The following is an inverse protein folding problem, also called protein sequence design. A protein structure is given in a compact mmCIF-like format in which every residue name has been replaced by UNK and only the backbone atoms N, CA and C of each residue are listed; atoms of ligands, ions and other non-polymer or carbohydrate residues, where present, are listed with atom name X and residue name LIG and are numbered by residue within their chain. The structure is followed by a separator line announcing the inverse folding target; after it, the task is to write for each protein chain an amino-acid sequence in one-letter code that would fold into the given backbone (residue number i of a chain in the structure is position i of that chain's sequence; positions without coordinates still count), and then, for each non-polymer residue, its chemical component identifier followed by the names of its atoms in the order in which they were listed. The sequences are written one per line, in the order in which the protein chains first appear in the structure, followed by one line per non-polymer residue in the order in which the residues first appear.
data_IF_306531044400
#
_entry.id   IF_306531044400
#
_cell.length_a   1.000
_cell.length_b   1.000
_cell.length_c   1.000
_cell.angle_alpha   90.00
_cell.angle_beta   90.00
_cell.angle_gamma   90.00
#
_symmetry.space_group_name_H-M   'P 1'
#
loop_
_entity.id
_entity.type
_entity.pdbx_description
1 polymer ?
#
# COMPACT_ATOMS: atom_id res chain seq x y z
N UNK A 1 -1.85 35.81 50.10
CA UNK A 1 -0.99 35.59 48.97
C UNK A 1 -0.86 34.29 48.82
N UNK A 2 -0.11 33.71 50.05
CA UNK A 2 -0.17 32.22 49.15
C UNK A 2 -1.48 31.04 48.85
N UNK A 3 -2.97 31.44 49.11
CA UNK A 3 -3.82 30.73 48.84
C UNK A 3 -3.94 30.88 47.68
N UNK A 4 -3.75 32.54 47.03
CA UNK A 4 -3.72 33.03 45.43
C UNK A 4 -3.11 32.36 44.80
N UNK A 5 -1.69 32.18 45.36
CA UNK A 5 -0.60 31.49 44.16
C UNK A 5 -0.70 29.96 44.04
N UNK A 6 -1.12 29.74 45.02
CA UNK A 6 -1.62 27.96 44.63
C UNK A 6 -3.34 27.89 44.03
N UNK A 7 -3.67 28.24 43.99
CA UNK A 7 -4.80 28.52 43.13
C UNK A 7 -4.77 28.50 41.64
N UNK A 8 -3.57 29.58 41.35
CA UNK A 8 -3.18 29.91 39.36
C UNK A 8 -2.39 28.75 39.48
N UNK A 9 -1.39 28.21 40.62
CA UNK A 9 -0.50 26.97 40.12
C UNK A 9 -1.63 26.00 39.74
N UNK A 10 -2.59 25.40 40.32
CA UNK A 10 -3.95 24.37 40.05
C UNK A 10 -4.35 24.46 38.66
N UNK A 11 -4.67 25.90 38.30
CA UNK A 11 -5.27 26.38 36.88
C UNK A 11 -4.36 26.43 35.92
N UNK A 12 -3.09 26.23 36.25
CA UNK A 12 -2.08 26.42 35.22
C UNK A 12 -1.75 25.20 35.11
N UNK A 13 -2.12 24.17 36.12
CA UNK A 13 -1.49 22.40 35.79
C UNK A 13 -2.44 22.03 35.22
N UNK A 14 -3.96 22.28 34.78
CA UNK A 14 -4.78 21.74 34.73
C UNK A 14 -5.18 22.04 33.06
N UNK A 15 -4.20 22.86 32.67
CA UNK A 15 -4.21 23.48 31.06
C UNK A 15 -3.37 22.92 30.43
N UNK A 16 -2.45 22.10 31.30
CA UNK A 16 -0.84 21.59 30.42
C UNK A 16 -1.81 20.42 30.20
N UNK A 17 -2.93 19.19 30.86
CA UNK A 17 -2.90 18.12 30.77
C UNK A 17 -3.97 17.70 29.28
N UNK A 18 -4.64 19.21 28.47
CA UNK A 18 -5.36 19.10 26.91
C UNK A 18 -4.45 19.08 26.57
N UNK A 19 -3.76 18.19 26.07
CA UNK A 19 -2.86 17.80 24.89
C UNK A 19 -3.80 17.27 23.56
N UNK A 20 -4.18 17.74 22.39
CA UNK A 20 -5.50 17.49 21.52
C UNK A 20 -4.97 16.22 21.65
N UNK A 21 -5.60 15.36 21.29
CA UNK A 21 -5.41 13.81 20.89
C UNK A 21 -5.79 14.07 19.62
N UNK A 22 -4.64 14.41 18.87
CA UNK A 22 -4.57 13.63 17.09
C UNK A 22 -5.34 12.57 16.87
N UNK A 23 -6.28 12.40 17.45
CA UNK A 23 -7.08 10.96 16.32
C UNK A 23 -6.42 11.03 14.94
N UNK A 24 -5.56 10.27 15.27
CA UNK A 24 -4.99 9.68 13.95
C UNK A 24 -5.86 9.20 12.93
N UNK A 25 -6.45 9.83 11.36
CA UNK A 25 -7.49 10.06 11.14
C UNK A 25 -7.11 8.26 10.67
N UNK A 26 -7.58 7.28 11.16
CA UNK A 26 -7.58 5.60 10.87
C UNK A 26 -8.25 5.64 9.41
N UNK A 27 -7.31 5.20 8.51
CA UNK A 27 -8.03 5.55 7.25
C UNK A 27 -8.13 3.88 6.34
N UNK A 28 -8.41 3.62 6.08
CA UNK A 28 -9.51 2.18 6.16
C UNK A 28 -8.25 1.98 4.81
N UNK A 29 -7.55 0.43 5.35
CA UNK A 29 -6.52 -0.08 4.19
C UNK A 29 -7.46 -0.54 2.88
N UNK A 30 -6.47 -0.27 1.76
CA UNK A 30 -6.76 -1.30 0.79
C UNK A 30 -5.95 -2.34 0.54
N UNK A 31 -6.29 -3.11 -0.21
CA UNK A 31 -6.42 -5.07 -0.51
C UNK A 31 -5.33 -5.06 -1.98
N UNK A 32 -3.94 -4.92 -1.25
CA UNK A 32 -3.19 -4.45 -2.92
C UNK A 32 -2.49 -5.66 -3.21
N UNK A 33 -2.26 -5.97 -4.37
CA UNK A 33 -1.44 -7.37 -4.91
C UNK A 33 -0.76 -6.65 -5.92
N UNK A 34 0.84 -7.14 -5.21
CA UNK A 34 1.86 -6.87 -6.25
C UNK A 34 2.10 -8.35 -7.53
N UNK A 35 1.58 -7.79 -8.60
CA UNK A 35 1.94 -8.82 -9.86
C UNK A 35 2.81 -8.80 -10.33
N UNK A 36 3.10 -9.27 -11.67
CA UNK A 36 4.53 -9.51 -12.18
C UNK A 36 5.19 -8.11 -11.96
N UNK A 37 6.80 -8.53 -11.51
CA UNK A 37 7.80 -7.37 -11.61
C UNK A 37 8.74 -8.13 -12.70
N UNK A 38 9.41 -7.13 -13.35
CA UNK A 38 10.21 -7.75 -14.34
C UNK A 38 11.66 -7.14 -14.76
N UNK A 39 12.70 -7.48 -15.01
CA UNK A 39 13.97 -6.96 -14.86
C UNK A 39 14.36 -6.63 -16.29
N UNK A 40 13.85 -5.68 -17.00
CA UNK A 40 14.12 -5.47 -18.74
C UNK A 40 15.89 -5.07 -18.84
N UNK A 41 16.28 -5.08 -18.07
CA UNK A 41 17.96 -4.42 -18.76
C UNK A 41 18.45 -5.37 -18.94
N UNK A 42 19.75 -5.06 -19.58
CA UNK A 42 20.81 -5.98 -20.50
C UNK A 42 21.64 -6.72 -18.69
N UNK A 43 21.64 -5.97 -17.48
CA UNK A 43 22.50 -6.42 -16.92
C UNK A 43 22.22 -7.26 -16.14
N UNK A 44 23.67 -8.69 -16.05
CA UNK A 44 23.90 -9.73 -15.46
C UNK A 44 23.16 -10.75 -16.44
N UNK A 45 22.34 -10.39 -17.48
CA UNK A 45 21.61 -11.76 -18.36
C UNK A 45 23.11 -12.14 -19.18
N UNK A 46 23.74 -12.96 -18.96
CA UNK A 46 24.17 -13.88 -19.43
C UNK A 46 24.18 -15.07 -20.42
N UNK A 47 24.99 -16.16 -20.49
CA UNK A 47 24.03 -17.53 -21.62
C UNK A 47 23.30 -18.59 -21.02
N UNK A 48 23.06 -18.43 -19.43
CA UNK A 48 22.40 -19.09 -18.69
C UNK A 48 21.52 -18.04 -18.27
N UNK A 49 20.86 -16.78 -18.39
CA UNK A 49 20.23 -16.24 -17.91
C UNK A 49 18.94 -16.61 -17.81
N UNK A 50 18.00 -16.70 -16.11
CA UNK A 50 16.84 -17.32 -16.32
C UNK A 50 16.05 -16.21 -15.42
N UNK A 51 15.05 -16.26 -17.03
CA UNK A 51 13.96 -14.73 -16.14
C UNK A 51 13.15 -15.10 -15.22
N UNK A 52 12.90 -15.98 -14.63
CA UNK A 52 11.69 -16.47 -13.47
C UNK A 52 13.07 -15.99 -12.40
N UNK A 53 13.99 -16.74 -12.60
CA UNK A 53 14.93 -16.81 -10.93
C UNK A 53 15.91 -15.64 -11.31
N UNK A 54 15.70 -14.58 -11.80
CA UNK A 54 16.24 -12.79 -11.95
C UNK A 54 16.68 -12.61 -10.20
N UNK A 55 17.73 -12.02 -9.99
CA UNK A 55 17.88 -11.78 -8.30
C UNK A 55 17.86 -10.38 -7.83
N UNK A 56 17.87 -9.52 -9.19
CA UNK A 56 17.52 -8.17 -9.37
C UNK A 56 15.72 -7.77 -9.03
N UNK A 57 15.17 -8.71 -10.17
CA UNK A 57 13.35 -8.71 -10.04
C UNK A 57 13.38 -9.43 -8.53
N UNK A 58 13.76 -10.14 -8.10
CA UNK A 58 12.94 -10.47 -6.80
C UNK A 58 13.55 -9.59 -5.46
N UNK A 59 14.99 -9.22 -5.44
CA UNK A 59 15.04 -7.86 -4.84
C UNK A 59 14.07 -6.72 -4.77
N UNK A 60 13.75 -6.57 -5.69
CA UNK A 60 12.95 -5.05 -6.82
C UNK A 60 11.78 -5.31 -5.60
N UNK A 61 11.07 -6.56 -6.01
CA UNK A 61 9.61 -7.23 -5.18
C UNK A 61 9.60 -7.23 -4.08
N UNK A 62 10.82 -8.16 -3.01
CA UNK A 62 11.02 -7.44 -1.58
C UNK A 62 11.01 -6.14 -1.56
N UNK A 63 11.85 -5.36 -1.93
CA UNK A 63 11.92 -3.70 -1.36
C UNK A 63 10.82 -3.37 -1.43
N UNK A 64 10.03 -3.18 -2.98
CA UNK A 64 8.77 -2.46 -2.91
C UNK A 64 7.33 -2.87 -1.91
N UNK A 65 7.29 -4.85 -1.56
CA UNK A 65 6.40 -5.03 -0.35
C UNK A 65 7.09 -4.55 1.02
N UNK A 66 8.12 -4.55 1.04
CA UNK A 66 8.73 -4.40 2.58
C UNK A 66 7.72 -2.84 3.01
N UNK A 67 8.77 -1.49 1.57
CA UNK A 67 7.94 -0.02 1.83
C UNK A 67 6.43 -0.39 2.25
N UNK A 68 5.87 -1.16 1.34
CA UNK A 68 4.46 -0.82 1.36
C UNK A 68 3.60 -1.04 2.59
N UNK A 69 4.18 -2.39 3.18
CA UNK A 69 3.65 -3.11 3.91
C UNK A 69 4.10 -2.15 5.67
N UNK A 70 5.30 -1.40 5.35
CA UNK A 70 6.09 -0.41 6.34
C UNK A 70 4.84 0.89 6.26
N UNK A 71 3.82 1.25 5.20
CA UNK A 71 3.41 2.24 5.25
C UNK A 71 1.44 2.24 6.36
N UNK A 72 1.60 0.77 6.44
CA UNK A 72 0.37 0.53 7.27
C UNK A 72 -0.93 0.83 6.78
N UNK A 73 -1.24 1.10 5.24
CA UNK A 73 -2.02 1.52 4.54
C UNK A 73 -2.70 0.68 3.71
N UNK A 74 -2.04 -0.54 3.70
CA UNK A 74 -2.38 -1.95 2.85
C UNK A 74 -3.06 -2.91 3.44
N UNK A 75 -3.47 -3.87 3.37
CA UNK A 75 -3.36 -5.42 3.34
C UNK A 75 -2.55 -5.91 1.66
N UNK A 76 -1.58 -6.16 1.96
CA UNK A 76 -0.57 -6.86 0.94
C UNK A 76 -1.04 -8.19 0.60
N UNK A 77 -1.15 -8.95 -0.46
CA UNK A 77 -1.78 -9.99 -0.88
C UNK A 77 -1.11 -10.59 -1.85
N UNK A 78 -0.19 -11.85 -1.66
CA UNK A 78 0.65 -12.34 -2.08
C UNK A 78 0.23 -13.42 -3.51
N UNK A 79 1.17 -13.25 -4.81
CA UNK A 79 0.87 -13.30 -5.87
C UNK A 79 1.52 -14.34 -6.79
N UNK A 80 2.80 -13.94 -5.88
CA UNK A 80 4.11 -14.89 -6.60
C UNK A 80 4.29 -15.74 -6.74
N UNK A 81 4.31 -16.08 -5.40
CA UNK A 81 4.43 -17.90 -4.14
C UNK A 81 3.13 -18.18 -4.73
N UNK A 82 1.91 -17.72 -5.15
CA UNK A 82 0.61 -18.43 -5.08
C UNK A 82 0.14 -20.10 -5.06
N UNK A 83 1.04 -20.14 -6.10
CA UNK A 83 1.41 -21.81 -6.42
C UNK A 83 1.71 -22.84 -5.49
N UNK A 84 2.94 -22.03 -4.25
CA UNK A 84 3.58 -22.92 -3.36
C UNK A 84 2.44 -22.78 -1.94
N UNK A 85 1.95 -21.75 -1.98
CA UNK A 85 0.89 -21.14 -0.62
C UNK A 85 -0.51 -22.51 -1.29
N UNK A 86 -0.95 -22.00 -2.34
CA UNK A 86 -2.37 -23.24 -2.65
C UNK A 86 -1.26 -24.80 -2.61
N UNK A 87 -0.10 -25.36 -2.75
CA UNK A 87 0.31 -26.84 -2.35
C UNK A 87 0.09 -27.06 -1.11
N UNK A 88 0.60 -26.03 0.22
CA UNK A 88 0.78 -25.87 1.64
C UNK A 88 -0.78 -26.08 2.20
N UNK A 89 -1.44 -24.80 1.75
CA UNK A 89 -3.03 -24.83 2.30
C UNK A 89 -3.63 -25.64 1.46
N UNK A 90 -3.66 -26.12 0.65
CA UNK A 90 -4.51 -27.65 -0.07
C UNK A 90 -6.07 -26.56 -0.80
N UNK A 91 -7.26 -27.18 -0.64
CA UNK A 91 -8.76 -26.75 -1.21
C UNK A 91 -8.89 -25.46 -0.07
N UNK A 92 -8.36 -25.34 1.27
CA UNK A 92 -8.78 -24.68 2.13
C UNK A 92 -8.33 -23.09 2.18
N UNK A 93 -7.63 -22.96 0.58
CA UNK A 93 -7.21 -21.38 0.45
C UNK A 93 -8.21 -20.55 0.10
N UNK A 94 -8.78 -19.73 0.75
CA UNK A 94 -9.64 -18.78 -0.28
C UNK A 94 -8.79 -17.19 -0.57
N UNK A 95 -9.08 -17.13 -1.67
CA UNK A 95 -8.51 -16.27 -2.50
C UNK A 95 -8.92 -14.84 -2.25
N UNK A 96 -8.36 -13.91 -1.70
CA UNK A 96 -9.13 -12.63 -1.46
C UNK A 96 -8.64 -11.76 -2.54
N UNK A 97 -9.99 -11.20 -2.98
CA UNK A 97 -9.58 -10.15 -4.08
C UNK A 97 -8.81 -8.62 -3.69
N UNK A 98 -7.83 -8.68 -4.30
CA UNK A 98 -7.30 -7.03 -4.34
C UNK A 98 -8.31 -5.98 -4.98
N UNK A 99 -8.31 -4.91 -4.35
CA UNK A 99 -8.69 -3.62 -5.19
C UNK A 99 -7.33 -2.77 -5.88
N UNK A 100 -6.58 -3.13 -6.07
CA UNK A 100 -5.55 -2.79 -6.92
C UNK A 100 -4.37 -3.64 -7.01
N UNK A 101 -3.82 -4.15 -8.45
CA UNK A 101 -2.61 -4.39 -8.50
C UNK A 101 -1.56 -3.92 -9.62
N UNK A 102 -0.63 -4.00 -8.56
CA UNK A 102 1.00 -3.11 -8.80
C UNK A 102 1.70 -4.18 -9.85
N UNK A 103 1.87 -3.70 -10.81
CA UNK A 103 3.16 -4.07 -11.60
C UNK A 103 4.34 -3.05 -11.66
N UNK A 104 5.41 -4.14 -11.83
CA UNK A 104 6.97 -3.19 -12.14
C UNK A 104 7.53 -3.53 -12.71
N UNK A 105 8.65 -2.81 -13.29
CA UNK A 105 10.13 -3.27 -13.72
C UNK A 105 11.36 -2.44 -13.55
N UNK A 106 12.42 -3.37 -13.66
CA UNK A 106 13.42 -2.10 -13.44
C UNK A 106 13.78 -1.79 -14.85
N UNK A 107 13.96 -0.70 -15.14
CA UNK A 107 14.20 -0.14 -16.86
C UNK A 107 15.29 0.11 -17.04
N UNK A 108 16.36 0.67 -15.78
CA UNK A 108 17.66 0.99 -16.30
C UNK A 108 18.71 0.17 -15.19
N UNK A 109 19.93 -0.30 -15.19
CA UNK A 109 21.02 -0.41 -14.42
C UNK A 109 22.40 0.24 -15.20
N UNK A 110 22.99 0.74 -14.24
CA UNK A 110 24.18 1.48 -14.56
C UNK A 110 25.46 1.53 -13.33
N UNK A 111 26.47 1.63 -13.70
CA UNK A 111 27.55 1.15 -12.86
C UNK A 111 28.76 2.10 -13.00
N UNK A 112 29.12 3.45 -12.33
CA UNK A 112 30.08 3.74 -12.53
C UNK A 112 30.89 3.80 -11.41
N UNK A 113 32.86 3.43 -11.94
CA UNK A 113 33.56 3.51 -10.62
C UNK A 113 34.64 4.85 -11.27
N UNK A 114 34.88 5.37 -10.56
CA UNK A 114 36.62 6.77 -10.43
C UNK A 114 37.05 6.38 -9.66
N UNK A 115 38.47 6.36 -10.32
CA UNK A 115 39.57 5.94 -9.37
C UNK A 115 40.51 7.78 -9.10
N UNK A 116 40.80 8.26 -8.42
CA UNK A 116 41.69 9.37 -8.30
C UNK A 116 42.99 8.88 -7.33
N UNK A 117 43.81 8.98 -8.29
CA UNK A 117 44.92 8.63 -7.83
C UNK A 117 46.34 10.11 -7.68
N UNK A 118 46.32 9.71 -6.10
CA UNK A 118 47.88 10.95 -5.76
C UNK A 118 48.69 10.45 -5.56
N UNK A 119 50.30 11.44 -4.80
CA UNK A 119 51.40 10.42 -5.01
C UNK A 119 51.19 9.83 -3.35
N UNK A 120 50.69 9.97 -2.31
CA UNK A 120 50.52 9.07 -1.61
C UNK A 120 48.70 8.91 -0.75
N UNK A 121 47.37 9.15 -1.42
CA UNK A 121 46.51 8.56 -1.41
C UNK A 121 45.78 8.19 -2.91
N UNK A 122 44.87 7.29 -2.44
CA UNK A 122 44.31 6.81 -3.97
C UNK A 122 42.45 6.53 -2.75
N UNK A 123 41.62 7.21 -3.70
CA UNK A 123 39.99 7.20 -3.86
C UNK A 123 39.73 6.80 -4.65
N UNK A 124 38.69 5.54 -4.56
CA UNK A 124 38.04 5.22 -5.44
C UNK A 124 36.18 5.57 -4.95
N UNK A 125 35.61 5.76 -5.72
CA UNK A 125 33.99 6.24 -5.76
C UNK A 125 33.72 5.00 -6.53
N UNK A 126 32.31 4.37 -6.06
CA UNK A 126 31.60 3.69 -6.53
C UNK A 126 30.03 4.12 -6.87
N UNK A 127 29.32 4.26 -8.08
CA UNK A 127 28.31 5.02 -7.73
C UNK A 127 27.18 3.79 -8.46
N UNK A 128 26.12 3.49 -8.08
CA UNK A 128 25.22 2.49 -8.83
C UNK A 128 23.83 3.55 -9.51
N UNK A 129 23.46 3.35 -10.38
CA UNK A 129 22.25 3.88 -10.65
C UNK A 129 21.03 2.90 -11.25
N UNK A 130 19.70 2.96 -10.44
CA UNK A 130 18.65 2.01 -10.93
C UNK A 130 17.62 2.64 -11.72
N UNK A 131 16.57 2.51 -12.50
CA UNK A 131 15.66 2.85 -13.29
C UNK A 131 14.10 2.25 -12.63
N UNK A 132 13.33 2.10 -12.28
CA UNK A 132 12.17 1.56 -11.69
C UNK A 132 11.37 2.43 -12.35
N UNK A 133 10.09 1.89 -13.27
CA UNK A 133 8.75 1.96 -13.50
C UNK A 133 7.49 1.19 -12.79
N UNK A 134 6.50 1.74 -12.43
CA UNK A 134 5.37 1.32 -12.01
C UNK A 134 4.11 1.54 -12.48
N UNK A 135 3.44 0.62 -12.57
CA UNK A 135 2.21 0.78 -12.94
C UNK A 135 1.06 0.52 -11.80
N UNK A 136 0.21 1.27 -11.67
CA UNK A 136 -1.23 0.47 -10.69
C UNK A 136 -2.42 0.59 -11.25
N UNK A 137 -2.89 -0.90 -11.27
CA UNK A 137 -4.60 -1.34 -12.01
C UNK A 137 -5.27 -1.70 -10.94
N UNK A 138 -6.44 -0.70 -11.58
CA UNK A 138 -7.25 -1.26 -10.57
C UNK A 138 -7.82 -2.72 -11.30
N UNK A 139 -8.41 -3.30 -10.25
CA UNK A 139 -8.29 -4.86 -10.21
C UNK A 139 -10.10 -5.27 -10.82
N UNK A 140 -10.53 -4.41 -10.58
CA UNK A 140 -12.11 -4.37 -10.63
C UNK A 140 -12.60 -4.43 -12.90
N UNK A 141 -11.65 -3.71 -13.40
CA UNK A 141 -12.07 -2.76 -14.27
C UNK A 141 -10.57 -3.74 -15.45
N UNK A 142 -9.28 -3.35 -14.60
CA UNK A 142 -8.23 -3.79 -15.30
C UNK A 142 -7.34 -2.26 -16.30
N UNK A 143 -8.13 -1.36 -15.60
CA UNK A 143 -7.41 0.05 -16.14
C UNK A 143 -6.47 0.39 -15.49
N UNK A 144 -5.19 0.72 -15.93
CA UNK A 144 -3.80 1.83 -15.87
C UNK A 144 -4.28 2.74 -15.23
N UNK A 145 -4.33 2.75 -13.83
CA UNK A 145 -4.74 4.87 -13.79
C UNK A 145 -3.94 5.02 -12.52
N UNK A 146 -2.63 4.87 -12.58
CA UNK A 146 -1.40 5.71 -12.21
C UNK A 146 -0.23 4.71 -13.37
N UNK A 147 0.92 5.25 -13.46
CA UNK A 147 1.99 5.13 -14.40
C UNK A 147 3.16 5.91 -14.12
N UNK A 148 4.17 5.60 -13.48
CA UNK A 148 5.41 6.52 -13.30
C UNK A 148 6.37 5.56 -13.56
N UNK A 149 7.89 6.66 -13.24
CA UNK A 149 8.99 5.85 -13.21
C UNK A 149 9.83 6.60 -12.53
N UNK A 150 10.85 6.00 -11.55
CA UNK A 150 11.79 7.33 -11.04
C UNK A 150 13.18 6.16 -11.05
N UNK A 151 14.35 7.44 -10.57
CA UNK A 151 15.78 6.65 -10.49
C UNK A 151 16.13 7.09 -9.34
N UNK A 152 17.09 6.16 -8.78
CA UNK A 152 17.81 5.96 -7.27
C UNK A 152 19.35 5.52 -7.72
N UNK A 153 20.06 6.63 -7.41
CA UNK A 153 21.52 6.45 -6.83
C UNK A 153 22.06 5.76 -5.29
N UNK A 154 23.12 5.28 -5.80
CA UNK A 154 23.45 4.95 -4.51
C UNK A 154 25.46 4.81 -4.57
N UNK A 155 25.69 5.84 -3.66
CA UNK A 155 27.52 5.67 -3.90
C UNK A 155 28.33 5.13 -2.50
N UNK A 156 29.41 4.53 -2.81
CA UNK A 156 30.41 4.30 -2.19
C UNK A 156 31.91 5.35 -2.27
N UNK A 157 32.40 5.87 -1.15
CA UNK A 157 33.39 6.20 -1.58
C UNK A 157 34.72 5.42 -0.51
N UNK A 158 35.82 5.18 -1.13
CA UNK A 158 36.96 4.08 -0.23
C UNK A 158 37.96 4.99 -0.27
N UNK A 159 38.98 4.86 0.62
CA UNK A 159 40.48 6.11 0.86
C UNK A 159 41.35 5.44 0.92
N UNK A 160 42.21 5.11 0.32
CA UNK A 160 43.82 4.26 1.12
C UNK A 160 44.45 5.67 1.13
N UNK A 161 45.81 5.52 2.22
CA UNK A 161 46.45 6.19 2.67
C UNK A 161 47.67 5.82 2.55
N UNK A 162 48.68 5.83 1.93
CA UNK A 162 50.58 4.97 2.44
C UNK A 162 49.83 3.93 2.39
N UNK A 163 48.93 3.14 1.28
CA UNK A 163 48.79 2.13 1.34
C UNK A 163 47.97 1.39 2.65
N UNK A 164 47.39 1.83 3.28
CA UNK A 164 46.67 1.82 4.42
C UNK A 164 45.26 1.69 4.50
N UNK A 165 44.32 1.38 4.13
CA UNK A 165 43.06 1.65 4.28
C UNK A 165 42.29 0.47 3.59
N UNK A 166 40.62 0.36 3.61
CA UNK A 166 39.74 -0.03 2.76
C UNK A 166 40.14 -0.52 1.14
N UNK A 167 40.66 -1.83 0.76
CA UNK A 167 40.20 -2.25 -0.55
C UNK A 167 39.11 -1.90 -1.21
N UNK A 168 38.48 -1.23 -2.14
CA UNK A 168 37.44 -1.00 -2.33
C UNK A 168 36.98 -2.44 -3.69
N UNK A 169 36.81 -3.60 -2.69
CA UNK A 169 36.00 -4.48 -3.72
C UNK A 169 34.77 -4.13 -3.57
N UNK A 170 34.04 -5.02 -4.86
CA UNK A 170 32.65 -4.66 -5.03
C UNK A 170 31.72 -4.87 -4.05
N UNK A 171 31.18 -3.59 -3.93
CA UNK A 171 29.75 -3.73 -2.99
C UNK A 171 28.63 -4.08 -3.41
N UNK A 172 27.89 -4.74 -2.87
CA UNK A 172 27.21 -5.60 -3.75
C UNK A 172 25.68 -5.07 -3.34
N UNK A 173 25.88 -4.29 -1.97
CA UNK A 173 24.62 -3.57 -1.18
C UNK A 173 24.23 -2.41 -2.47
N UNK A 174 25.27 -1.86 -2.84
CA UNK A 174 24.78 -0.46 -3.70
C UNK A 174 23.63 -0.98 -4.90
N UNK A 175 23.64 -1.84 -5.10
CA UNK A 175 22.00 -1.99 -6.20
C UNK A 175 21.09 -2.02 -5.32
N UNK A 176 21.05 -2.76 -4.00
CA UNK A 176 19.62 -2.94 -3.88
C UNK A 176 19.27 -1.26 -2.84
N UNK A 177 20.24 -0.65 -2.46
CA UNK A 177 20.30 1.02 -2.02
C UNK A 177 20.08 1.40 -3.37
N UNK A 178 20.37 1.15 -4.14
CA UNK A 178 19.80 2.56 -5.66
C UNK A 178 18.81 1.91 -6.16
N UNK A 179 18.01 0.85 -6.16
CA UNK A 179 16.79 0.11 -6.07
C UNK A 179 15.71 0.81 -5.61
N UNK A 180 16.13 0.74 -3.73
CA UNK A 180 15.13 1.29 -2.82
C UNK A 180 15.35 2.51 -2.97
N UNK A 181 16.02 3.54 -3.17
CA UNK A 181 15.77 4.67 -3.70
C UNK A 181 15.00 5.49 -4.70
N UNK A 182 15.07 4.41 -5.77
CA UNK A 182 13.87 4.76 -6.83
C UNK A 182 12.60 4.07 -6.30
N UNK A 183 12.37 3.45 -6.00
CA UNK A 183 11.27 2.57 -5.11
C UNK A 183 10.40 3.51 -3.86
N UNK A 184 11.29 4.37 -3.47
CA UNK A 184 11.05 5.22 -2.30
C UNK A 184 10.03 6.41 -2.37
N UNK A 185 10.61 6.73 -4.01
CA UNK A 185 9.70 7.59 -5.12
C UNK A 185 8.70 7.25 -5.05
N UNK A 186 8.52 6.48 -5.35
CA UNK A 186 7.20 5.65 -6.02
C UNK A 186 6.01 5.85 -4.91
N UNK A 187 6.54 4.67 -4.15
CA UNK A 187 5.51 4.40 -3.37
C UNK A 187 4.81 5.44 -2.28
N UNK A 188 5.18 6.33 -2.37
CA UNK A 188 4.07 7.75 -1.73
C UNK A 188 3.27 7.62 -2.50
N UNK A 189 3.70 8.12 -4.02
CA UNK A 189 2.67 8.21 -5.24
C UNK A 189 1.36 6.92 -5.42
N UNK A 190 2.44 5.97 -5.41
CA UNK A 190 1.37 4.71 -4.97
C UNK A 190 0.28 5.12 -4.07
N UNK A 191 0.49 5.27 -2.77
CA UNK A 191 -0.10 5.41 -1.76
C UNK A 191 -1.65 6.05 -2.25
N UNK A 192 -0.56 7.84 -2.72
CA UNK A 192 -1.52 8.65 -2.71
C UNK A 192 -3.27 8.11 -3.95
N UNK A 193 -2.54 7.51 -4.61
CA UNK A 193 -3.31 6.82 -6.25
C UNK A 193 -4.09 5.94 -5.64
N UNK A 194 -3.79 4.91 -4.13
CA UNK A 194 -4.61 4.52 -4.06
C UNK A 194 -5.69 4.69 -2.96
N UNK A 195 -5.31 6.10 -2.42
CA UNK A 195 -6.15 6.75 -1.52
C UNK A 195 -7.13 7.81 -2.02
N UNK A 196 -6.65 7.66 -3.53
CA UNK A 196 -7.67 8.99 -4.17
C UNK A 196 -8.97 8.49 -4.07
N UNK A 197 -9.62 7.36 -4.62
CA UNK A 197 -10.80 7.12 -4.14
C UNK A 197 -11.55 6.53 -2.80
N UNK A 198 -13.01 7.09 -2.27
CA UNK A 198 -13.20 6.73 -1.26
C UNK A 198 -13.28 4.88 -1.09
N UNK A 199 -13.00 3.98 -0.07
CA UNK A 199 -13.18 2.91 0.46
C UNK A 199 -15.09 2.78 -0.07
N UNK A 200 -15.00 1.44 -0.51
CA UNK A 200 -16.23 0.71 -0.82
C UNK A 200 -16.68 -0.52 -0.27
N UNK A 201 -17.89 -0.59 0.64
CA UNK A 201 -17.87 -1.54 1.53
C UNK A 201 -19.18 -1.99 1.08
N UNK A 202 -19.50 -3.50 1.63
CA UNK A 202 -21.18 -3.95 0.95
C UNK A 202 -22.24 -4.38 2.71
N UNK A 203 -23.39 -4.11 2.66
CA UNK A 203 -23.87 -5.41 3.52
C UNK A 203 -23.89 -6.49 2.92
N UNK A 204 -23.32 -7.35 4.09
CA UNK A 204 -23.86 -8.97 3.65
C UNK A 204 -24.99 -9.32 4.13
N UNK A 205 -25.50 -9.00 4.81
CA UNK A 205 -26.96 -9.37 4.97
C UNK A 205 -27.59 -8.48 6.61
N UNK A 206 -28.27 -8.75 6.92
CA UNK A 206 -29.23 -8.42 8.35
C UNK A 206 -29.81 -9.46 8.87
N UNK A 207 -29.25 -9.76 10.66
CA UNK A 207 -29.83 -10.51 11.53
C UNK A 207 -29.97 -9.62 12.50
N UNK A 208 -31.28 -10.38 13.02
CA UNK A 208 -31.89 -9.46 14.31
C UNK A 208 -31.80 -8.02 14.09
N UNK A 209 -32.04 -7.05 13.42
CA UNK A 209 -31.66 -5.96 13.07
C UNK A 209 -30.48 -5.07 13.42
N UNK A 210 -29.04 -6.34 13.31
CA UNK A 210 -28.09 -5.78 13.09
C UNK A 210 -27.73 -6.11 11.63
N UNK A 211 -26.81 -4.79 11.06
CA UNK A 211 -26.13 -4.67 9.29
C UNK A 211 -24.62 -5.67 9.68
N UNK A 212 -24.89 -6.85 8.97
CA UNK A 212 -23.13 -7.48 8.94
C UNK A 212 -22.64 -7.18 7.72
N UNK A 213 -21.58 -6.27 7.78
CA UNK A 213 -20.80 -5.38 6.68
C UNK A 213 -19.67 -6.31 6.46
N UNK A 214 -18.94 -5.93 5.43
CA UNK A 214 -17.85 -6.76 4.73
C UNK A 214 -16.56 -5.51 5.18
N UNK A 215 -15.43 -6.76 5.59
CA UNK A 215 -13.89 -6.04 6.31
C UNK A 215 -14.06 -5.81 7.76
N UNK A 216 -13.30 -5.73 8.50
CA UNK A 216 -13.38 -5.62 10.33
C UNK A 216 -11.41 -5.13 10.64
N UNK A 217 -11.36 -5.49 11.76
CA UNK A 217 -10.15 -4.86 12.55
C UNK A 217 -8.69 -4.57 11.66
N UNK A 218 -8.82 -5.80 10.40
CA UNK A 218 -7.12 -5.59 9.77
C UNK A 218 -7.30 -4.63 8.97
N UNK A 219 -8.78 -4.53 8.56
CA UNK A 219 -8.89 -3.02 7.90
C UNK A 219 -8.61 -1.69 8.14
N UNK A 220 -8.89 -2.03 9.56
CA UNK A 220 -8.77 -0.43 10.08
C UNK A 220 -10.14 -0.22 10.64
N UNK A 221 -11.28 -1.17 10.31
CA UNK A 221 -12.53 -0.88 10.68
C UNK A 221 -12.73 -1.19 11.94
N UNK A 222 -13.16 -0.30 13.23
CA UNK A 222 -13.67 -0.32 14.37
C UNK A 222 -14.85 -0.25 14.90
N UNK A 223 -15.26 -0.61 15.92
CA UNK A 223 -16.21 -0.16 16.91
C UNK A 223 -16.34 1.50 17.01
N UNK A 224 -17.77 1.79 16.60
CA UNK A 224 -17.60 3.90 16.68
C UNK A 224 -17.32 4.42 14.94
N UNK A 225 -16.36 3.16 14.03
CA UNK A 225 -16.74 3.79 12.94
C UNK A 225 -17.67 3.97 11.82
N UNK A 226 -17.83 4.54 11.40
CA UNK A 226 -19.03 5.28 10.37
C UNK A 226 -19.16 5.48 8.84
N UNK A 227 -19.68 5.02 8.44
CA UNK A 227 -19.79 5.06 6.89
C UNK A 227 -21.32 5.42 6.65
N UNK A 228 -21.05 5.78 5.03
CA UNK A 228 -22.33 6.39 4.86
C UNK A 228 -23.04 5.32 3.79
N UNK A 229 -24.34 4.87 4.03
CA UNK A 229 -25.05 3.71 2.68
C UNK A 229 -25.63 4.51 1.69
N UNK A 230 -25.64 3.94 0.55
CA UNK A 230 -25.59 4.37 -0.66
C UNK A 230 -26.22 3.52 -1.46
N UNK A 231 -27.34 3.87 -1.88
CA UNK A 231 -28.00 2.94 -3.18
C UNK A 231 -27.45 3.58 -4.28
N UNK A 232 -26.79 2.03 -5.00
CA UNK A 232 -26.65 2.16 -6.20
C UNK A 232 -27.27 3.12 -7.69
N UNK A 233 -26.36 3.63 -8.35
CA UNK A 233 -27.12 4.65 -9.38
C UNK A 233 -27.37 3.61 -10.53
N UNK A 234 -28.21 4.16 -11.13
CA UNK A 234 -28.75 3.60 -12.38
C UNK A 234 -27.32 3.75 -13.35
N UNK A 235 -27.74 2.06 -13.52
CA UNK A 235 -26.47 1.94 -15.30
C UNK A 235 -26.84 2.67 -16.58
N UNK A 236 -26.02 3.42 -16.79
CA UNK A 236 -26.63 3.82 -18.05
C UNK A 236 -25.16 3.60 -19.27
N UNK A 237 -26.07 2.90 -20.78
CA UNK A 237 -25.03 3.05 -21.61
C UNK A 237 -24.55 4.59 -22.33
N UNK A 238 -22.64 4.58 -22.20
CA UNK A 238 -22.55 5.60 -23.06
C UNK A 238 -21.95 4.98 -24.70
N UNK A 239 -22.97 5.60 -25.04
CA UNK A 239 -23.33 5.40 -26.88
C UNK A 239 -21.64 5.92 -27.33
N UNK A 240 -20.65 6.66 -27.14
CA UNK A 240 -19.70 6.62 -27.74
C UNK A 240 -18.40 5.36 -27.40
N UNK A 241 -18.69 5.16 -26.37
CA UNK A 241 -17.60 3.90 -25.88
C UNK A 241 -17.96 2.39 -25.38
N UNK A 242 -19.64 2.48 -25.85
CA UNK A 242 -20.44 1.00 -25.38
C UNK A 242 -19.99 0.95 -24.23
N UNK A 243 -19.61 1.58 -23.13
CA UNK A 243 -19.22 0.91 -21.91
C UNK A 243 -20.65 1.57 -20.94
N UNK A 244 -21.17 0.51 -20.12
CA UNK A 244 -21.74 1.09 -19.20
C UNK A 244 -21.07 2.01 -17.81
N UNK A 245 -21.93 2.70 -17.72
CA UNK A 245 -21.96 4.09 -16.65
C UNK A 245 -22.46 3.91 -15.59
N UNK A 246 -22.04 3.75 -14.14
CA UNK A 246 -23.10 3.94 -13.23
C UNK A 246 -23.17 5.09 -12.69
N UNK A 247 -24.14 6.04 -12.55
CA UNK A 247 -24.45 7.36 -12.19
C UNK A 247 -24.22 7.31 -10.53
N UNK A 248 -24.16 8.37 -10.26
CA UNK A 248 -24.10 8.85 -8.45
C UNK A 248 -25.40 7.97 -7.93
N UNK A 249 -24.78 7.00 -6.86
CA UNK A 249 -25.42 6.54 -6.00
C UNK A 249 -26.21 7.52 -4.99
N UNK A 250 -27.08 7.19 -4.58
CA UNK A 250 -28.22 7.98 -3.88
C UNK A 250 -27.64 7.52 -2.24
N UNK A 251 -27.58 8.87 -1.26
CA UNK A 251 -27.26 8.46 0.34
C UNK A 251 -28.28 8.25 0.65
N UNK A 252 -28.56 7.44 1.66
CA UNK A 252 -29.89 6.84 2.01
C UNK A 252 -29.53 7.10 4.14
N UNK A 253 -28.52 7.34 3.91
CA UNK A 253 -28.32 7.06 5.99
C UNK A 253 -26.87 6.65 6.07
N UNK A 254 -26.93 6.36 7.57
CA UNK A 254 -25.45 6.44 7.90
C UNK A 254 -25.72 5.03 8.97
N UNK A 255 -24.10 3.78 8.65
CA UNK A 255 -24.31 3.03 9.45
C UNK A 255 -22.88 3.38 10.53
N UNK A 256 -23.35 2.19 11.58
CA UNK A 256 -22.25 2.68 13.16
C UNK A 256 -21.83 1.20 13.52
N UNK A 257 -20.32 0.99 13.12
CA UNK A 257 -20.05 -0.30 13.60
C UNK A 257 -20.27 -0.49 15.26
N UNK A 258 -20.43 -1.52 15.73
CA UNK A 258 -20.96 -2.09 17.38
C UNK A 258 -19.72 -2.82 17.66
N UNK A 259 -19.52 -4.23 16.85
CA UNK A 259 -18.56 -4.45 16.99
C UNK A 259 -18.05 -5.72 15.63
N UNK A 260 -16.56 -6.29 15.62
CA UNK A 260 -15.81 -7.11 14.40
C UNK A 260 -15.61 -8.82 15.51
N UNK A 261 -15.85 -9.16 14.16
CA UNK A 261 -15.75 -10.72 14.63
C UNK A 261 -15.03 -11.48 13.02
N UNK A 262 -14.10 -12.55 13.59
CA UNK A 262 -13.44 -13.22 12.22
C UNK A 262 -12.09 -12.48 12.81
N UNK A 263 -10.86 -13.53 12.32
CA UNK A 263 -9.66 -13.39 13.01
C UNK A 263 -8.59 -13.20 11.44
N UNK A 264 -8.77 -13.13 9.96
CA UNK A 264 -8.61 -13.34 9.45
C UNK A 264 -8.70 -11.87 8.23
N UNK A 265 -8.83 -11.43 7.19
CA UNK A 265 -8.94 -9.98 6.59
C UNK A 265 -9.96 -10.94 5.62
N UNK A 266 -10.00 -12.09 5.37
CA UNK A 266 -10.88 -13.04 4.13
C UNK A 266 -12.37 -13.39 5.06
N UNK A 267 -11.94 -13.32 6.64
CA UNK A 267 -13.43 -14.07 7.40
C UNK A 267 -14.09 -12.80 8.28
N UNK A 268 -13.41 -11.86 8.26
CA UNK A 268 -13.88 -10.48 8.82
C UNK A 268 -14.85 -10.11 8.44
N UNK A 269 -15.99 -9.47 9.62
CA UNK A 269 -16.83 -8.70 9.70
C UNK A 269 -16.96 -7.97 10.34
N UNK A 270 -18.13 -6.98 10.42
CA UNK A 270 -18.39 -6.16 11.16
C UNK A 270 -20.07 -6.14 11.41
N UNK A 271 -20.35 -5.94 12.65
CA UNK A 271 -21.72 -6.03 12.98
C UNK A 271 -22.29 -4.54 13.69
N UNK A 272 -23.08 -3.79 12.79
CA UNK A 272 -23.10 -2.47 12.82
C UNK A 272 -25.25 -1.85 13.12
N UNK A 273 -25.20 -0.91 13.19
CA UNK A 273 -26.44 -0.25 13.42
C UNK A 273 -26.81 0.62 12.23
N UNK A 274 -27.92 0.93 11.82
CA UNK A 274 -28.59 1.91 11.10
C UNK A 274 -29.26 2.86 11.27
N UNK A 275 -28.84 4.09 10.56
CA UNK A 275 -29.84 4.58 10.96
C UNK A 275 -29.99 5.79 9.43
N UNK A 276 -31.61 5.89 8.97
CA UNK A 276 -31.58 6.35 7.67
C UNK A 276 -33.02 5.72 7.13
N UNK A 277 -32.97 6.36 5.79
CA UNK A 277 -34.10 5.62 4.93
C UNK A 277 -34.41 4.39 5.13
N UNK A 278 -35.55 3.67 4.59
CA UNK A 278 -36.05 2.69 4.71
C UNK A 278 -35.20 1.49 3.19
N UNK A 279 -34.47 0.75 4.01
CA UNK A 279 -33.75 -0.40 2.54
C UNK A 279 -34.71 -1.54 1.97
N UNK A 280 -34.43 -1.91 1.12
CA UNK A 280 -35.15 -3.23 0.62
C UNK A 280 -34.06 -4.34 1.07
N UNK A 281 -34.42 -5.09 2.15
CA UNK A 281 -33.72 -6.30 2.47
C UNK A 281 -33.84 -7.68 1.93
N UNK A 282 -34.30 -7.45 1.09
CA UNK A 282 -34.25 -8.45 -0.42
C UNK A 282 -33.63 -8.50 -1.05
N UNK A 283 -32.78 -6.90 -1.24
CA UNK A 283 -31.98 -6.94 -2.52
C UNK A 283 -30.62 -6.12 -1.97
N UNK A 284 -30.04 -6.59 -1.19
CA UNK A 284 -28.55 -5.85 -0.05
C UNK A 284 -27.79 -5.36 -1.48
N UNK A 285 -27.34 -6.34 -2.39
CA UNK A 285 -26.71 -6.25 -3.92
C UNK A 285 -26.88 -4.49 -4.13
N UNK A 286 -27.99 -4.06 -4.26
CA UNK A 286 -28.13 -2.61 -4.69
C UNK A 286 -27.53 -1.25 -3.68
N UNK A 287 -27.05 -1.68 -2.89
CA UNK A 287 -26.34 -0.52 -1.80
C UNK A 287 -25.28 -1.69 -1.46
N UNK A 288 -23.73 -0.09 -0.98
CA UNK A 288 -22.77 0.11 -0.69
C UNK A 288 -22.46 1.07 0.36
N UNK A 289 -21.12 0.38 1.03
CA UNK A 289 -20.98 1.76 1.87
C UNK A 289 -19.67 2.64 1.67
N UNK A 290 -19.97 3.77 2.05
CA UNK A 290 -18.60 4.56 1.88
C UNK A 290 -18.27 5.36 2.96
N UNK A 291 -16.87 5.47 2.94
CA UNK A 291 -15.75 6.51 4.17
C UNK A 291 -16.75 7.69 3.56
N UNK A 292 -17.11 8.70 4.63
CA UNK A 292 -17.29 9.85 4.71
C UNK A 292 -16.73 10.61 5.17
#
# INVERSE_FOLDING_TARGET
MKKIVCSILVVLLAVLTAAPVFAQEKTIKRKVAIGRFTNETQYGKGLFYDKDNDPMRKQALDILSSKLAQSGKFILLEREDLDVLVKEAGDSMNKIGADYIILGSITEFGRKNEGHEQVFSSTKTQTVEAGVSVRLVEAATGLIIYSDEAKGFAETTSKQTLGIGGTAGYDATLRDKAISAALSQLVENIINKCMDKPWRGYVLTIDDDNYVISGGASQGITPGSRFGLYKKGKMVNNPQTGANVELPGKRLGQITVTANYGDTPETEISFATYEGEKIDEDHLELYYLMEE
#
